data_IF_712010076595
#
_entry.id   IF_712010076595
#
_cell.length_a   1.000
_cell.length_b   1.000
_cell.length_c   1.000
_cell.angle_alpha   90.00
_cell.angle_beta   90.00
_cell.angle_gamma   90.00
#
_symmetry.space_group_name_H-M   'P 1'
#
loop_
_entity.id
_entity.type
_entity.pdbx_description
1 polymer ?
#
# COMPACT_ATOMS: atom_id res chain seq x y z
N UNK A 1 13.39 -9.40 -22.47
CA UNK A 1 12.82 -8.08 -22.23
C UNK A 1 13.87 -6.92 -21.09
N UNK A 2 13.27 -6.13 -21.37
CA UNK A 2 14.17 -5.13 -21.02
C UNK A 2 13.82 -4.88 -19.16
N UNK A 3 14.62 -5.10 -18.47
CA UNK A 3 14.57 -4.60 -17.11
C UNK A 3 13.75 -3.24 -16.62
N UNK A 4 14.21 -2.12 -17.52
CA UNK A 4 13.52 -0.93 -17.77
C UNK A 4 11.55 -1.14 -17.63
N UNK A 5 11.31 -1.85 -18.47
CA UNK A 5 9.75 -2.06 -18.77
C UNK A 5 9.39 -2.29 -17.70
N UNK A 6 9.91 -3.69 -16.88
CA UNK A 6 9.56 -4.33 -15.12
C UNK A 6 9.34 -2.76 -14.35
N UNK A 7 10.57 -2.05 -14.52
CA UNK A 7 10.38 -1.26 -13.53
C UNK A 7 8.99 -0.40 -13.87
N UNK A 8 8.64 0.26 -15.40
CA UNK A 8 7.52 1.11 -15.70
C UNK A 8 6.38 0.76 -15.22
N UNK A 9 6.56 -0.99 -15.21
CA UNK A 9 4.94 -1.58 -15.26
C UNK A 9 4.76 -1.61 -14.27
N UNK A 10 5.65 -2.63 -13.12
CA UNK A 10 5.74 -2.00 -11.63
C UNK A 10 5.41 -0.51 -10.86
N UNK A 11 5.84 0.51 -11.70
CA UNK A 11 5.40 1.80 -11.37
C UNK A 11 3.86 2.08 -11.78
N UNK A 12 3.45 1.54 -13.34
CA UNK A 12 2.43 1.84 -13.50
C UNK A 12 0.91 0.81 -12.49
N UNK A 13 1.34 -0.17 -12.11
CA UNK A 13 1.12 -1.37 -10.90
C UNK A 13 0.68 -0.12 -9.47
N UNK A 14 1.97 0.38 -9.40
CA UNK A 14 2.10 1.34 -7.76
C UNK A 14 0.83 1.86 -8.15
N UNK A 15 1.29 3.07 -8.48
CA UNK A 15 -0.35 4.28 -9.14
C UNK A 15 -1.75 3.78 -9.40
N UNK A 16 -1.86 2.64 -9.56
CA UNK A 16 -2.77 2.22 -10.23
C UNK A 16 -3.28 1.97 -8.60
N UNK A 17 -2.57 0.99 -7.48
CA UNK A 17 -2.92 0.27 -6.84
C UNK A 17 -3.58 1.57 -5.44
N UNK A 18 -2.35 2.40 -5.64
CA UNK A 18 -2.20 3.97 -4.49
C UNK A 18 -3.82 4.40 -4.85
N UNK A 19 -4.08 4.52 -6.19
CA UNK A 19 -5.33 5.36 -6.56
C UNK A 19 -6.68 4.25 -6.01
N UNK A 20 -6.31 3.20 -6.19
CA UNK A 20 -7.73 1.89 -5.70
C UNK A 20 -7.65 2.12 -4.35
N UNK A 21 -6.30 2.45 -3.63
CA UNK A 21 -6.48 1.71 -2.50
C UNK A 21 -7.17 3.46 -1.73
N UNK A 22 -6.98 4.21 -2.28
CA UNK A 22 -7.71 5.77 -1.64
C UNK A 22 -8.97 5.93 -2.31
N UNK A 23 -9.41 5.48 -3.79
CA UNK A 23 -10.86 5.20 -3.68
C UNK A 23 -11.97 4.17 -2.74
N UNK A 24 -11.07 3.01 -2.47
CA UNK A 24 -11.59 2.10 -1.73
C UNK A 24 -11.50 2.21 -0.43
N UNK A 25 -10.98 2.94 0.39
CA UNK A 25 -11.24 3.38 1.62
C UNK A 25 -12.04 4.52 1.65
N UNK A 26 -12.43 5.61 0.92
CA UNK A 26 -13.17 6.60 0.80
C UNK A 26 -14.46 6.47 0.56
N UNK A 27 -14.81 5.17 -0.35
CA UNK A 27 -15.94 4.47 -0.25
C UNK A 27 -16.78 3.55 0.92
N UNK A 28 -15.64 3.00 1.52
CA UNK A 28 -15.80 2.02 2.68
C UNK A 28 -16.45 3.13 3.53
N UNK A 29 -16.39 3.72 3.95
CA UNK A 29 -16.73 5.19 5.15
C UNK A 29 -17.87 5.42 4.76
N UNK A 30 -18.68 4.79 3.42
CA UNK A 30 -19.95 5.23 2.92
C UNK A 30 -21.41 4.01 3.34
N UNK A 31 -20.05 3.03 2.94
CA UNK A 31 -21.45 1.85 3.27
C UNK A 31 -21.48 1.15 4.69
N UNK A 32 -22.57 0.77 4.82
CA UNK A 32 -22.57 -0.13 6.24
C UNK A 32 -22.23 -1.87 5.87
N UNK A 33 -21.65 -2.40 6.93
CA UNK A 33 -20.98 -3.43 6.86
C UNK A 33 -21.61 -5.05 6.14
N UNK A 34 -23.29 -4.30 6.31
CA UNK A 34 -23.82 -5.71 5.93
C UNK A 34 -24.64 -5.44 4.45
N UNK A 35 -23.92 -4.34 3.73
CA UNK A 35 -24.25 -4.27 2.26
C UNK A 35 -23.31 -5.05 1.47
N UNK A 36 -23.45 -6.21 0.64
CA UNK A 36 -23.21 -6.43 -0.21
C UNK A 36 -21.86 -5.31 -1.21
N UNK A 37 -22.56 -4.22 -1.27
CA UNK A 37 -21.02 -3.40 -1.62
C UNK A 37 -19.87 -2.91 -0.99
N UNK A 38 -19.97 -3.34 0.66
CA UNK A 38 -19.13 -3.38 1.48
C UNK A 38 -18.09 -4.24 1.09
N UNK A 39 -18.33 -5.10 0.91
CA UNK A 39 -17.40 -7.08 0.69
C UNK A 39 -16.51 -6.81 -0.54
N UNK A 40 -17.27 -6.00 -1.51
CA UNK A 40 -16.53 -5.83 -2.93
C UNK A 40 -15.49 -4.81 -2.98
N UNK A 41 -15.82 -3.47 -1.85
CA UNK A 41 -14.89 -2.58 -1.80
C UNK A 41 -13.71 -2.62 -1.14
N UNK A 42 -14.20 -3.54 -0.13
CA UNK A 42 -12.96 -4.50 0.90
C UNK A 42 -12.18 -5.22 0.67
N UNK A 43 -12.70 -6.12 -0.46
CA UNK A 43 -11.63 -7.24 -1.64
C UNK A 43 -10.81 -5.87 -2.65
N UNK A 44 -11.47 -5.27 -3.07
CA UNK A 44 -10.82 -4.08 -3.72
C UNK A 44 -9.79 -3.04 -2.93
N UNK A 45 -9.45 -3.03 -1.91
CA UNK A 45 -8.81 -2.61 -0.90
C UNK A 45 -7.70 -3.55 -0.30
N UNK A 46 -8.03 -4.52 -0.18
CA UNK A 46 -7.31 -5.72 0.37
C UNK A 46 -6.05 -6.31 -1.15
N UNK A 47 -6.92 -6.04 -2.66
CA UNK A 47 -5.68 -6.42 -3.64
C UNK A 47 -5.31 -5.33 -3.91
N UNK A 48 -5.50 -3.74 -3.61
CA UNK A 48 -4.65 -3.04 -3.60
C UNK A 48 -3.61 -2.68 -3.18
N UNK A 49 -3.80 -3.16 -1.95
CA UNK A 49 -2.33 -3.47 -0.94
C UNK A 49 -1.52 -4.18 -1.63
N UNK A 50 -1.84 -5.83 -1.58
CA UNK A 50 -1.01 -6.58 -2.28
C UNK A 50 -0.41 -5.83 -3.15
N UNK A 51 -0.99 -5.52 -4.04
CA UNK A 51 -0.27 -5.38 -5.76
C UNK A 51 0.72 -4.18 -4.98
N UNK A 52 0.76 -3.34 -4.28
CA UNK A 52 1.64 -2.57 -3.58
C UNK A 52 2.80 -2.46 -3.11
N UNK A 53 2.73 -3.76 -2.36
CA UNK A 53 3.70 -4.15 -2.04
C UNK A 53 5.11 -5.20 -2.89
N UNK A 54 3.72 -5.43 -4.15
CA UNK A 54 4.38 -6.52 -5.41
C UNK A 54 5.30 -5.45 -6.18
N UNK A 55 4.66 -4.22 -6.02
CA UNK A 55 5.12 -3.51 -7.01
C UNK A 55 6.52 -2.89 -6.32
N UNK A 56 6.50 -2.55 -4.81
CA UNK A 56 7.79 -2.18 -4.24
C UNK A 56 8.41 -3.73 -4.57
N UNK A 57 8.35 -4.87 -4.37
CA UNK A 57 9.86 -5.71 -4.73
C UNK A 57 9.93 -6.10 -5.83
N UNK A 58 9.21 -5.97 -6.95
CA UNK A 58 9.74 -5.86 -8.28
C UNK A 58 11.28 -5.07 -8.63
N UNK A 59 11.41 -3.41 -8.68
CA UNK A 59 12.52 -2.91 -8.34
C UNK A 59 13.33 -3.07 -7.50
N UNK A 60 12.93 -3.89 -6.07
CA UNK A 60 14.13 -4.73 -5.38
C UNK A 60 14.44 -5.90 -6.14
N UNK A 61 13.65 -6.88 -6.42
CA UNK A 61 14.12 -7.86 -6.42
C UNK A 61 15.43 -7.63 -8.37
N UNK A 62 15.17 -7.40 -9.14
CA UNK A 62 15.85 -6.75 -10.59
C UNK A 62 16.88 -6.31 -10.13
N UNK A 63 16.99 -4.97 -9.44
CA UNK A 63 18.20 -4.57 -9.21
C UNK A 63 18.68 -4.47 -8.10
N UNK A 64 18.69 -5.40 -7.45
CA UNK A 64 19.71 -5.57 -6.24
C UNK A 64 19.99 -7.60 -6.70
N UNK A 65 19.25 -7.88 -7.67
CA UNK A 65 19.87 -9.79 -8.13
C UNK A 65 20.73 -9.67 -9.10
N UNK A 66 21.25 -8.32 -9.88
CA UNK A 66 22.19 -7.73 -10.44
C UNK A 66 23.22 -6.95 -10.27
N UNK A 67 24.40 -7.59 -10.27
CA UNK A 67 25.77 -7.27 -9.33
C UNK A 67 26.17 -5.48 -9.62
N UNK A 68 25.30 -5.00 -10.27
CA UNK A 68 25.50 -3.28 -10.37
C UNK A 68 24.45 -2.45 -9.22
N UNK A 69 25.02 -2.02 -8.38
CA UNK A 69 24.90 -0.92 -7.29
C UNK A 69 23.30 -1.21 -6.72
N UNK A 70 23.69 -2.04 -5.62
CA UNK A 70 22.38 -2.73 -4.18
C UNK A 70 21.68 -1.36 -3.63
N UNK A 71 22.51 0.28 -3.52
CA UNK A 71 21.74 1.10 -3.14
C UNK A 71 20.70 1.40 -4.49
N UNK A 72 20.80 1.03 -5.69
CA UNK A 72 19.42 2.38 -6.42
C UNK A 72 18.00 1.51 -6.56
N UNK A 73 18.30 -0.10 -6.10
CA UNK A 73 17.00 -0.85 -5.87
C UNK A 73 16.48 -0.71 -4.23
N UNK A 74 17.33 -0.26 -3.11
CA UNK A 74 16.60 0.06 -2.19
C UNK A 74 16.55 1.37 -1.93
N UNK A 75 17.10 2.22 -2.92
CA UNK A 75 16.45 3.69 -2.53
C UNK A 75 15.06 4.11 -3.18
N UNK A 76 15.14 3.48 -4.73
CA UNK A 76 13.84 3.46 -4.85
C UNK A 76 12.71 2.41 -4.11
N UNK A 77 13.28 1.58 -4.05
CA UNK A 77 11.97 0.42 -2.68
C UNK A 77 11.93 1.16 -1.17
N UNK A 78 12.79 2.06 -1.08
CA UNK A 78 12.48 2.58 0.16
C UNK A 78 11.44 4.10 0.16
N UNK A 79 11.16 4.68 -1.18
CA UNK A 79 10.50 5.68 -1.62
C UNK A 79 9.35 5.29 -2.23
N UNK A 80 9.28 4.21 -2.97
CA UNK A 80 7.79 3.50 -2.84
C UNK A 80 7.02 2.84 -1.51
N UNK A 81 7.57 2.59 -0.28
CA UNK A 81 7.83 2.85 1.00
C UNK A 81 6.89 3.82 1.33
N UNK A 82 7.91 4.99 1.38
CA UNK A 82 7.28 6.23 1.93
C UNK A 82 6.03 6.90 1.83
N UNK A 83 5.79 6.78 0.06
CA UNK A 83 4.28 7.00 -0.21
C UNK A 83 3.33 6.16 -0.07
N UNK A 84 3.39 4.36 0.55
CA UNK A 84 2.58 3.85 1.04
C UNK A 84 2.23 4.39 2.41
N UNK A 85 3.31 5.02 2.95
CA UNK A 85 2.79 5.11 4.46
C UNK A 85 2.26 6.39 4.59
N UNK A 86 3.06 7.52 3.76
CA UNK A 86 1.83 8.51 3.69
C UNK A 86 0.89 8.96 3.29
N UNK A 87 0.25 7.81 2.14
CA UNK A 87 -0.91 7.90 1.48
C UNK A 87 -2.00 6.97 2.29
N UNK A 88 -1.57 5.54 3.15
CA UNK A 88 -2.16 4.81 4.23
C UNK A 88 -2.13 5.91 5.32
N UNK A 89 -1.25 6.07 6.19
CA UNK A 89 -1.25 7.07 6.84
C UNK A 89 -2.26 7.88 6.85
N UNK A 90 -2.02 9.09 6.12
CA UNK A 90 -3.40 10.06 5.48
C UNK A 90 -4.67 9.48 5.22
N UNK A 91 -5.18 8.23 4.99
CA UNK A 91 -6.40 7.41 4.93
C UNK A 91 -6.65 6.86 6.07
N UNK A 92 -6.30 6.33 6.66
CA UNK A 92 -6.23 6.10 8.07
C UNK A 92 -6.28 7.56 9.18
N UNK A 93 -5.57 8.30 9.15
CA UNK A 93 -6.13 9.65 10.01
C UNK A 93 -7.43 10.46 9.71
N UNK A 94 -7.80 10.38 8.35
CA UNK A 94 -9.43 10.36 8.50
C UNK A 94 -9.95 9.62 8.62
N UNK A 95 -9.93 8.54 8.92
CA UNK A 95 -11.21 7.11 8.88
C UNK A 95 -11.03 7.58 10.93
N UNK A 96 -9.87 7.88 11.60
CA UNK A 96 -10.18 8.17 12.87
C UNK A 96 -10.28 9.43 13.09
N UNK A 97 -10.66 10.40 12.46
CA UNK A 97 -10.72 11.90 12.88
C UNK A 97 -12.27 12.42 13.30
N UNK A 98 -13.58 11.75 12.69
CA UNK A 98 -14.45 11.78 12.40
C UNK A 98 -15.80 11.10 13.22
N UNK A 99 -16.23 11.89 13.55
CA UNK A 99 -17.55 11.72 14.93
C UNK A 99 -18.29 10.77 14.77
N UNK A 100 -18.60 10.08 15.65
CA UNK A 100 -19.44 8.47 16.01
C UNK A 100 -20.87 8.92 14.99
N UNK A 101 -20.83 7.81 14.14
CA UNK A 101 -21.98 7.76 13.23
C UNK A 101 -22.58 6.37 12.96
N UNK A 102 -23.20 5.43 12.84
CA UNK A 102 -24.06 4.40 12.85
C UNK A 102 -22.76 3.41 11.56
N UNK A 103 -21.84 4.12 11.19
CA UNK A 103 -21.11 3.24 10.26
C UNK A 103 -19.44 3.33 11.11
N UNK A 104 -19.46 3.51 12.34
CA UNK A 104 -18.69 3.67 13.06
C UNK A 104 -17.57 2.41 13.00
N UNK A 105 -18.06 0.82 12.55
CA UNK A 105 -17.34 -0.16 12.53
C UNK A 105 -16.63 -0.58 11.33
N UNK A 106 -17.69 0.02 9.89
CA UNK A 106 -16.72 -0.07 8.91
C UNK A 106 -15.64 0.40 8.66
N UNK A 107 -15.72 2.00 9.49
CA UNK A 107 -14.82 2.97 9.25
C UNK A 107 -13.37 2.61 9.97
N UNK A 108 -13.63 1.76 11.95
CA UNK A 108 -12.77 1.30 11.95
C UNK A 108 -11.81 0.24 11.75
N UNK A 109 -12.71 -0.44 10.58
CA UNK A 109 -11.74 -1.78 10.23
C UNK A 109 -10.90 -1.43 8.90
N UNK A 110 -11.64 -0.22 8.36
CA UNK A 110 -11.27 0.65 7.17
C UNK A 110 -9.56 1.25 7.68
N UNK A 111 -9.63 2.12 8.72
CA UNK A 111 -8.82 2.74 9.41
C UNK A 111 -7.58 1.79 10.03
N UNK A 112 -7.74 0.29 10.90
CA UNK A 112 -7.55 -0.15 11.35
C UNK A 112 -6.55 -0.83 10.56
N UNK A 113 -7.38 -1.48 9.13
CA UNK A 113 -6.58 -1.92 8.00
C UNK A 113 -5.56 -0.85 7.45
N UNK A 114 -5.33 0.09 7.17
CA UNK A 114 -4.77 1.16 6.47
C UNK A 114 -3.42 1.19 7.75
N UNK A 115 -3.54 1.04 8.93
CA UNK A 115 -2.76 1.34 10.01
C UNK A 115 -1.90 0.34 9.98
N UNK A 116 -2.58 -0.71 9.83
CA UNK A 116 -1.37 -2.04 9.63
C UNK A 116 -0.81 -2.41 8.35
N UNK A 117 -1.24 -1.43 7.31
CA UNK A 117 -0.51 -1.18 6.10
C UNK A 117 1.11 -0.19 6.53
N UNK A 118 0.58 0.96 6.97
CA UNK A 118 1.66 1.68 7.66
C UNK A 118 2.34 0.73 8.12
N UNK A 119 2.25 -0.12 8.94
CA UNK A 119 3.12 -0.62 10.16
C UNK A 119 3.66 -1.79 9.37
N UNK A 120 3.57 -2.44 8.20
CA UNK A 120 3.81 -3.27 7.76
C UNK A 120 5.10 -2.78 6.34
N UNK A 121 4.80 -1.17 6.13
CA UNK A 121 5.60 -0.68 5.20
C UNK A 121 6.68 -0.30 6.49
N UNK A 122 6.82 0.12 7.16
CA UNK A 122 7.91 0.60 8.53
C UNK A 122 8.85 -0.53 8.25
N UNK A 123 7.94 -1.83 8.76
CA UNK A 123 8.76 -3.03 8.92
C UNK A 123 9.61 -3.25 7.63
N UNK A 124 9.17 -3.10 6.63
CA UNK A 124 9.82 -3.48 5.35
C UNK A 124 11.02 -2.64 5.24
N UNK A 125 10.57 -1.01 5.27
CA UNK A 125 11.69 -0.14 5.51
C UNK A 125 13.10 -0.37 6.60
N UNK A 126 12.65 -0.74 7.34
CA UNK A 126 13.77 -1.69 8.19
C UNK A 126 14.53 -2.80 7.84
N UNK A 127 13.58 -3.52 7.04
CA UNK A 127 13.74 -4.86 6.82
C UNK A 127 14.72 -4.39 5.45
N UNK A 128 14.81 -3.28 4.48
CA UNK A 128 15.53 -3.44 3.56
C UNK A 128 17.01 -2.86 4.18
N UNK A 129 17.52 -2.65 5.09
CA UNK A 129 18.60 -2.07 5.63
C UNK A 129 19.42 -2.93 6.42
N UNK A 130 18.68 -3.86 7.11
CA UNK A 130 19.61 -5.10 7.81
C UNK A 130 20.37 -6.05 7.21
N UNK A 131 21.75 -6.09 7.47
CA UNK A 131 22.46 -7.28 6.58
C UNK A 131 22.47 -8.31 7.36
N UNK A 132 21.74 -8.93 6.74
CA UNK A 132 20.89 -10.59 7.05
C UNK A 132 20.26 -10.96 6.09
N UNK A 133 19.83 -10.66 5.22
CA UNK A 133 19.43 -10.78 3.29
C UNK A 133 20.63 -10.37 2.52
#
# INVERSE_FOLDING_TARGET
MSIFLFILLGLLVYIGALVTLVRATRRLRYYRVDEAGFLGMAALDIVAGILLFSAVTTPLVLLTGNTVETIEGRALAFLLLVGIVLVAGGTAWRSVSWSPSAQTLSRLLAGLYCLLLVIAALICMVLIFLPGR
#
